data_IF_748089654441
#
_entry.id   IF_748089654441
#
_cell.length_a   1.000
_cell.length_b   1.000
_cell.length_c   1.000
_cell.angle_alpha   90.00
_cell.angle_beta   90.00
_cell.angle_gamma   90.00
#
_symmetry.space_group_name_H-M   'P 1'
#
loop_
_entity.id
_entity.type
_entity.pdbx_description
1 polymer ?
#
# COMPACT_ATOMS: atom_id res chain seq x y z
N UNK A 1 19.37 -2.00 -0.21
CA UNK A 1 19.44 -3.74 -0.20
C UNK A 1 20.78 -3.65 -1.54
N UNK A 2 22.12 -3.53 -1.43
CA UNK A 2 23.06 -3.52 -2.04
C UNK A 2 22.81 -4.71 -3.12
N UNK A 3 22.54 -6.07 -2.38
CA UNK A 3 22.66 -7.50 -3.21
C UNK A 3 21.99 -7.31 -4.31
N UNK A 4 20.60 -6.43 -3.98
CA UNK A 4 18.95 -7.06 -4.97
C UNK A 4 19.83 -6.09 -5.84
N UNK A 5 20.24 -4.60 -5.66
CA UNK A 5 20.59 -4.05 -6.84
C UNK A 5 21.25 -4.91 -7.14
N UNK A 6 22.60 -4.97 -7.13
CA UNK A 6 23.85 -6.16 -8.20
C UNK A 6 22.94 -7.24 -8.40
N UNK A 7 22.60 -8.04 -8.06
CA UNK A 7 21.78 -9.12 -8.46
C UNK A 7 20.62 -9.11 -9.93
N UNK A 8 20.02 -7.43 -9.81
CA UNK A 8 19.68 -6.66 -10.98
C UNK A 8 20.47 -6.38 -12.19
N UNK A 9 21.41 -5.75 -11.96
CA UNK A 9 22.72 -5.41 -12.47
C UNK A 9 23.01 -6.64 -13.29
N UNK A 10 23.36 -7.57 -12.69
CA UNK A 10 24.17 -8.29 -13.61
C UNK A 10 23.27 -9.88 -13.77
N UNK A 11 21.95 -9.43 -14.33
CA UNK A 11 21.00 -10.11 -14.82
C UNK A 11 21.01 -10.28 -16.57
N UNK A 12 21.20 -10.81 -17.28
CA UNK A 12 21.29 -10.42 -18.86
C UNK A 12 20.28 -9.95 -19.07
N UNK A 13 18.95 -10.12 -19.08
CA UNK A 13 17.87 -9.93 -19.85
C UNK A 13 16.93 -8.90 -18.74
N UNK A 14 17.44 -8.53 -17.60
CA UNK A 14 17.41 -7.19 -17.30
C UNK A 14 17.78 -5.74 -17.90
N UNK A 15 17.31 -4.80 -18.59
CA UNK A 15 18.08 -3.17 -18.67
C UNK A 15 18.02 -2.39 -18.21
N UNK A 16 18.19 -1.92 -17.64
CA UNK A 16 18.22 -0.65 -16.32
C UNK A 16 18.47 0.60 -16.97
N UNK A 17 16.88 1.25 -17.12
CA UNK A 17 16.69 2.92 -17.58
C UNK A 17 16.75 3.63 -16.16
N UNK A 18 18.04 3.78 -15.77
CA UNK A 18 17.93 5.28 -14.51
C UNK A 18 17.42 6.64 -15.30
N UNK A 19 16.90 7.60 -14.83
CA UNK A 19 16.61 8.52 -15.24
C UNK A 19 15.50 8.84 -16.39
N UNK A 20 14.63 7.46 -16.69
CA UNK A 20 13.77 7.59 -17.39
C UNK A 20 12.24 7.60 -16.93
N UNK A 21 11.61 7.93 -17.89
CA UNK A 21 10.45 7.88 -17.38
C UNK A 21 9.32 7.33 -18.52
N UNK A 22 8.55 6.87 -18.00
CA UNK A 22 7.27 5.93 -19.76
C UNK A 22 5.90 7.61 -19.66
N UNK A 23 6.26 7.58 -21.03
CA UNK A 23 5.18 9.03 -21.05
C UNK A 23 4.44 9.05 -22.16
N UNK A 24 4.64 7.66 -22.82
CA UNK A 24 3.48 7.39 -24.00
C UNK A 24 2.84 5.96 -23.45
N UNK A 25 1.91 5.39 -24.08
CA UNK A 25 1.71 3.78 -24.13
C UNK A 25 0.57 4.24 -25.52
N UNK A 26 1.01 3.37 -26.52
CA UNK A 26 0.54 2.70 -27.61
C UNK A 26 0.02 1.58 -28.39
N UNK A 27 -1.27 1.23 -28.82
CA UNK A 27 -1.77 0.10 -29.15
C UNK A 27 -3.50 -0.13 -29.44
N UNK A 28 -3.56 -0.75 -30.25
CA UNK A 28 -4.85 -1.24 -30.95
C UNK A 28 -5.50 -1.72 -29.64
N UNK A 29 -5.72 -3.28 -29.90
CA UNK A 29 -6.29 -4.24 -29.14
C UNK A 29 -5.38 -4.38 -27.55
N UNK A 30 -4.30 -4.02 -27.95
CA UNK A 30 -3.21 -5.07 -26.85
C UNK A 30 -2.04 -3.24 -26.99
N UNK A 31 -1.01 -3.54 -25.84
CA UNK A 31 -0.38 -2.40 -25.97
C UNK A 31 0.71 -3.03 -26.66
N UNK A 32 1.42 -2.56 -28.21
CA UNK A 32 2.41 -2.61 -28.96
C UNK A 32 3.75 -1.86 -28.56
N UNK A 33 3.42 -0.87 -28.11
CA UNK A 33 4.52 -0.15 -28.05
C UNK A 33 4.89 0.92 -26.72
N UNK A 34 5.99 1.14 -26.03
CA UNK A 34 6.00 2.49 -25.31
C UNK A 34 6.94 3.54 -25.31
N UNK A 35 6.70 4.92 -25.25
CA UNK A 35 7.29 5.67 -25.32
C UNK A 35 8.08 6.31 -23.94
N UNK A 36 9.20 6.47 -23.85
CA UNK A 36 10.28 6.66 -22.74
C UNK A 36 10.74 7.86 -22.86
N UNK A 37 11.02 8.87 -22.18
CA UNK A 37 11.87 10.10 -21.83
C UNK A 37 12.48 10.17 -20.91
N UNK A 38 14.16 10.47 -21.23
CA UNK A 38 15.14 10.64 -20.05
C UNK A 38 14.98 12.00 -19.97
N UNK A 39 14.71 11.98 -18.34
CA UNK A 39 14.67 12.72 -17.53
C UNK A 39 15.63 14.24 -17.01
N UNK A 40 17.12 13.84 -17.83
CA UNK A 40 18.41 14.66 -17.94
C UNK A 40 18.54 15.16 -19.16
N UNK A 41 18.03 14.48 -19.92
CA UNK A 41 18.62 15.40 -21.48
C UNK A 41 17.08 15.72 -22.07
N UNK A 42 16.05 15.28 -21.64
CA UNK A 42 14.35 15.40 -22.53
C UNK A 42 14.41 14.62 -23.82
N UNK A 43 15.76 13.94 -24.12
CA UNK A 43 15.54 12.75 -25.51
C UNK A 43 14.05 12.01 -25.32
N UNK A 44 13.20 11.48 -25.83
CA UNK A 44 12.46 10.88 -26.09
C UNK A 44 12.41 9.34 -27.17
N UNK A 45 12.45 8.06 -26.89
CA UNK A 45 12.44 7.16 -27.67
C UNK A 45 11.45 6.03 -27.69
N UNK A 46 10.93 5.44 -28.18
CA UNK A 46 9.97 4.32 -29.01
C UNK A 46 10.31 3.05 -28.57
N UNK A 47 9.70 2.43 -27.94
CA UNK A 47 10.38 0.53 -28.03
C UNK A 47 9.02 -0.28 -27.92
N UNK A 48 8.96 -1.23 -28.32
CA UNK A 48 8.65 -1.84 -29.15
C UNK A 48 8.20 -3.35 -27.45
N UNK A 49 7.05 -2.75 -27.20
CA UNK A 49 6.97 -3.28 -25.30
C UNK A 49 5.29 -3.86 -25.48
N UNK A 50 5.39 -5.09 -25.51
CA UNK A 50 3.73 -5.73 -25.07
C UNK A 50 3.04 -5.43 -23.67
N UNK A 51 3.55 -5.80 -23.00
CA UNK A 51 3.36 -5.71 -21.55
C UNK A 51 4.34 -4.60 -20.34
N UNK A 52 3.65 -3.60 -20.14
CA UNK A 52 3.91 -2.91 -18.59
C UNK A 52 3.70 -3.41 -17.10
N UNK A 53 4.68 -3.63 -16.35
CA UNK A 53 4.27 -3.60 -14.71
C UNK A 53 4.69 -2.44 -13.69
N UNK A 54 3.40 -1.60 -13.27
CA UNK A 54 3.64 -0.61 -12.74
C UNK A 54 3.84 -0.80 -11.52
N UNK A 55 5.30 -0.89 -10.46
CA UNK A 55 5.56 -1.20 -9.47
C UNK A 55 6.00 0.12 -8.56
N UNK A 56 5.05 1.34 -8.58
CA UNK A 56 5.28 2.35 -7.88
C UNK A 56 4.97 2.81 -6.46
N UNK A 57 4.40 1.62 -5.82
CA UNK A 57 3.73 1.88 -4.75
C UNK A 57 2.02 1.90 -4.40
N UNK A 58 1.40 1.83 -3.73
CA UNK A 58 0.22 2.11 -3.27
C UNK A 58 -0.59 3.32 -2.67
N UNK A 59 -1.03 3.84 -2.77
CA UNK A 59 -1.90 5.05 -2.29
C UNK A 59 -2.74 5.05 -1.29
N UNK A 60 -3.52 4.70 -0.37
CA UNK A 60 -4.94 4.07 0.56
C UNK A 60 -5.92 5.19 0.01
N UNK A 61 -7.15 5.01 -0.04
CA UNK A 61 -8.24 5.35 -0.19
C UNK A 61 -9.06 6.12 1.54
N UNK A 62 -7.61 6.98 2.13
CA UNK A 62 -7.53 7.14 3.64
C UNK A 62 -8.24 8.25 3.62
N UNK A 63 -7.97 9.34 2.59
CA UNK A 63 -8.15 10.70 2.96
C UNK A 63 -9.48 10.89 3.64
N UNK A 64 -10.52 10.59 2.94
CA UNK A 64 -12.22 10.82 3.81
C UNK A 64 -11.73 10.72 5.49
N UNK A 65 -11.21 10.27 6.13
CA UNK A 65 -10.98 10.07 7.27
C UNK A 65 -10.43 11.60 8.16
N UNK A 66 -9.90 11.95 7.53
CA UNK A 66 -9.43 13.43 7.95
C UNK A 66 -8.93 13.72 9.50
N UNK A 67 -8.43 12.63 9.42
CA UNK A 67 -7.54 12.19 10.97
C UNK A 67 -8.39 11.46 12.03
N UNK A 68 -9.53 11.47 12.05
CA UNK A 68 -10.26 10.83 12.76
C UNK A 68 -9.62 8.79 13.34
N UNK A 69 -8.62 8.93 12.43
CA UNK A 69 -8.18 7.61 12.94
C UNK A 69 -6.72 7.62 12.49
N UNK A 70 -5.59 7.29 13.10
CA UNK A 70 -4.11 7.35 13.73
C UNK A 70 -3.96 5.98 12.12
N UNK A 71 -3.16 7.03 11.06
CA UNK A 71 -3.04 6.33 10.04
C UNK A 71 -0.69 6.33 9.95
N UNK A 72 -0.63 5.30 9.46
CA UNK A 72 0.99 5.61 8.97
C UNK A 72 1.52 6.48 8.16
N UNK A 73 3.29 6.92 8.30
CA UNK A 73 3.58 7.52 7.29
C UNK A 73 3.57 7.75 5.75
N UNK A 74 2.76 6.64 5.30
CA UNK A 74 1.67 6.15 4.05
C UNK A 74 0.74 6.71 3.77
N UNK A 75 -0.28 7.01 4.83
CA UNK A 75 -1.22 7.27 4.53
C UNK A 75 -2.42 5.69 5.23
N UNK A 76 -1.90 4.94 5.41
CA UNK A 76 -2.82 3.54 5.97
C UNK A 76 -2.81 3.35 7.07
N UNK A 77 -4.25 2.71 7.31
CA UNK A 77 -4.86 3.05 8.79
C UNK A 77 -3.73 1.49 9.62
N UNK A 78 -3.65 2.05 11.18
CA UNK A 78 -3.15 1.47 11.95
C UNK A 78 -4.16 0.63 12.93
N UNK A 79 -3.13 -0.54 13.11
CA UNK A 79 -4.79 -1.34 14.24
C UNK A 79 -4.10 -2.09 14.75
N UNK A 80 -4.84 -2.62 16.20
CA UNK A 80 -4.52 -3.29 17.52
C UNK A 80 -2.89 -3.44 17.60
N UNK A 81 -2.18 -4.07 17.47
CA UNK A 81 -0.41 -4.24 17.94
C UNK A 81 -0.10 -3.04 17.26
N UNK A 82 -0.19 -2.68 16.13
CA UNK A 82 0.59 -1.94 15.75
C UNK A 82 0.66 -0.32 16.48
N UNK A 83 -0.55 0.19 16.93
CA UNK A 83 -0.77 1.49 17.53
C UNK A 83 0.01 1.10 18.99
N UNK A 84 0.75 2.64 19.25
CA UNK A 84 2.23 2.87 19.73
C UNK A 84 1.18 3.57 21.22
N UNK A 85 1.76 3.66 22.27
CA UNK A 85 1.17 3.50 23.71
C UNK A 85 0.71 5.16 23.80
N UNK A 86 1.76 6.28 22.55
CA UNK A 86 1.84 7.47 22.56
C UNK A 86 0.88 7.81 21.90
N UNK A 87 0.37 7.26 20.65
CA UNK A 87 -0.53 7.35 19.56
C UNK A 87 -1.58 6.83 20.12
N UNK A 88 -2.31 6.14 20.87
CA UNK A 88 -3.26 5.85 21.52
C UNK A 88 -3.90 6.46 22.37
N UNK A 89 -2.59 7.30 23.15
CA UNK A 89 -2.97 8.66 24.06
C UNK A 89 -3.26 9.54 23.75
N UNK A 90 -2.65 9.83 22.33
CA UNK A 90 -2.58 10.84 21.55
C UNK A 90 -4.07 10.73 21.11
N UNK A 91 -4.42 9.49 20.39
CA UNK A 91 -5.83 9.55 20.00
C UNK A 91 -7.09 9.51 20.75
N UNK A 92 -6.92 9.90 21.96
CA UNK A 92 -7.96 10.09 23.60
C UNK A 92 -8.43 8.62 23.67
N UNK A 93 -7.43 7.46 23.51
CA UNK A 93 -8.24 6.05 23.35
C UNK A 93 -8.64 5.85 24.79
N UNK A 94 -10.02 5.65 24.96
CA UNK A 94 -10.68 6.14 26.37
C UNK A 94 -10.67 4.26 27.31
N UNK A 95 -10.69 3.14 26.09
CA UNK A 95 -10.36 2.05 26.92
C UNK A 95 -9.75 1.58 27.80
N UNK A 96 -9.63 0.70 29.09
CA UNK A 96 -8.56 0.15 29.69
C UNK A 96 -8.10 -0.53 29.32
N UNK A 97 -8.35 -1.63 28.27
CA UNK A 97 -8.20 -2.96 27.34
C UNK A 97 -7.20 -2.47 26.14
N UNK A 98 -6.25 -2.71 25.67
CA UNK A 98 -5.74 -2.14 24.15
C UNK A 98 -6.66 -2.76 23.05
N UNK A 99 -7.01 -2.06 22.05
CA UNK A 99 -7.37 -1.90 20.24
C UNK A 99 -7.15 -3.95 20.12
N UNK A 100 -8.28 -4.39 19.77
CA UNK A 100 -8.36 -5.36 19.00
C UNK A 100 -7.15 -5.41 17.50
N UNK A 101 -7.25 -6.88 17.04
CA UNK A 101 -6.54 -7.13 16.77
C UNK A 101 -6.33 -5.88 14.78
N UNK A 102 -8.13 -5.91 14.77
CA UNK A 102 -8.45 -4.81 13.72
C UNK A 102 -8.59 -3.92 13.92
N UNK A 103 -8.59 -3.44 15.13
CA UNK A 103 -9.46 -2.15 15.53
C UNK A 103 -8.74 -0.75 15.41
N UNK A 104 -9.07 -0.01 14.99
CA UNK A 104 -8.37 1.19 14.68
C UNK A 104 -8.03 2.22 16.15
N UNK A 105 -7.39 3.24 15.70
CA UNK A 105 -7.77 4.12 17.04
C UNK A 105 -8.82 4.50 17.91
N UNK A 106 -9.83 3.93 16.92
CA UNK A 106 -11.17 5.10 17.60
C UNK A 106 -12.05 3.77 17.64
N UNK A 107 -12.45 3.63 19.33
CA UNK A 107 -12.91 2.74 19.88
C UNK A 107 -14.26 2.20 19.17
N UNK A 108 -14.01 0.71 18.54
CA UNK A 108 -15.43 0.06 17.35
C UNK A 108 -15.13 0.42 15.98
N UNK A 109 -14.33 0.74 15.98
CA UNK A 109 -14.00 0.99 14.55
C UNK A 109 -12.84 -0.18 13.90
N UNK A 110 -13.14 -0.64 13.03
CA UNK A 110 -12.17 -1.85 12.57
C UNK A 110 -11.90 -1.56 11.32
N UNK A 111 -10.10 -2.07 10.64
CA UNK A 111 -10.06 -1.56 9.35
C UNK A 111 -9.34 -2.95 9.09
N UNK A 112 -10.05 -3.38 7.72
CA UNK A 112 -9.11 -4.65 6.84
C UNK A 112 -8.70 -4.16 5.42
N UNK A 113 -7.93 -5.36 4.73
CA UNK A 113 -7.58 -5.22 3.24
C UNK A 113 -6.45 -4.81 3.18
N UNK A 114 -6.10 -3.69 2.12
CA UNK A 114 -5.68 -2.97 1.79
C UNK A 114 -5.01 -1.58 2.28
N UNK A 115 -6.22 -1.36 2.86
CA UNK A 115 -6.32 0.17 3.48
C UNK A 115 -5.44 0.07 4.58
N UNK A 116 -5.26 -0.90 5.45
CA UNK A 116 -4.52 -1.19 6.76
C UNK A 116 -2.64 -1.39 6.39
N UNK A 117 -2.24 -0.84 7.67
CA UNK A 117 -0.60 -0.97 7.63
C UNK A 117 -0.72 -2.41 8.05
N UNK A 118 0.60 -2.69 6.84
CA UNK A 118 1.51 -4.30 7.34
C UNK A 118 0.34 -5.35 6.55
N UNK A 119 -0.67 -4.91 5.77
CA UNK A 119 -1.45 -6.07 5.01
C UNK A 119 -0.26 -6.78 3.93
N UNK A 120 -0.99 -7.39 3.43
CA UNK A 120 0.16 -7.83 2.32
C UNK A 120 -0.25 -7.95 0.66
N UNK A 121 -1.28 -6.86 0.76
CA UNK A 121 -1.91 -7.18 -0.22
C UNK A 121 -2.33 -8.14 -1.56
N UNK A 122 -2.92 -9.13 -0.55
CA UNK A 122 -3.24 -10.27 -1.58
C UNK A 122 -4.93 -10.19 -0.65
N UNK A 123 -5.90 -10.74 -2.22
CA UNK A 123 -7.24 -11.17 -1.90
C UNK A 123 -7.46 -12.00 -0.77
N UNK A 124 -6.53 -13.08 -0.34
CA UNK A 124 -6.95 -13.87 0.27
C UNK A 124 -7.01 -13.56 1.75
N UNK A 125 -5.95 -12.23 2.23
CA UNK A 125 -5.61 -12.30 3.14
C UNK A 125 -6.61 -11.01 3.49
N UNK A 126 -7.13 -10.19 2.61
CA UNK A 126 -8.01 -8.95 2.99
C UNK A 126 -9.49 -9.94 3.30
N UNK A 127 -9.93 -10.65 2.50
CA UNK A 127 -10.62 -12.02 2.90
C UNK A 127 -10.97 -11.97 4.24
N UNK A 128 -9.93 -12.84 4.61
CA UNK A 128 -9.47 -12.95 5.90
C UNK A 128 -9.84 -12.13 7.45
N UNK A 129 -8.71 -10.94 7.10
CA UNK A 129 -8.83 -9.67 7.50
C UNK A 129 -10.57 -9.57 8.16
N UNK A 130 -11.31 -9.33 7.14
CA UNK A 130 -12.71 -9.19 7.03
C UNK A 130 -13.71 -10.14 8.09
N UNK A 131 -13.19 -11.48 7.83
CA UNK A 131 -14.31 -12.60 8.97
C UNK A 131 -13.27 -11.93 9.96
N UNK A 132 -12.13 -11.88 10.21
CA UNK A 132 -11.70 -11.64 11.81
C UNK A 132 -12.08 -10.55 12.21
N UNK A 133 -12.13 -9.38 11.64
CA UNK A 133 -13.06 -8.03 11.84
C UNK A 133 -14.57 -8.09 12.28
N UNK A 134 -15.43 -8.98 12.00
CA UNK A 134 -16.54 -9.03 12.51
C UNK A 134 -17.03 -9.91 13.49
N UNK A 135 -15.67 -10.82 13.99
CA UNK A 135 -15.60 -11.82 15.06
C UNK A 135 -15.48 -10.98 16.15
N UNK A 136 -14.81 -9.88 16.07
CA UNK A 136 -14.24 -8.85 17.15
C UNK A 136 -15.34 -7.70 17.48
N UNK A 137 -15.89 -7.33 16.16
CA UNK A 137 -17.58 -6.60 16.32
C UNK A 137 -18.06 -7.48 17.11
N UNK A 138 -18.67 -8.22 17.29
CA UNK A 138 -19.15 -9.47 17.81
C UNK A 138 -18.98 -9.69 19.42
N UNK A 139 -17.44 -9.41 19.42
CA UNK A 139 -17.12 -9.19 20.73
C UNK A 139 -17.47 -8.35 21.35
N UNK A 140 -17.00 -7.34 21.11
CA UNK A 140 -17.38 -6.21 21.17
C UNK A 140 -18.57 -5.52 21.87
N UNK A 141 -20.00 -6.02 21.07
CA UNK A 141 -21.25 -5.47 21.43
C UNK A 141 -21.84 -7.16 22.53
N UNK A 142 -20.87 -7.63 23.34
CA UNK A 142 -20.71 -8.67 24.52
C UNK A 142 -20.83 -7.50 25.50
N UNK A 143 -19.78 -6.54 25.54
CA UNK A 143 -19.15 -5.82 26.39
C UNK A 143 -20.01 -4.44 27.45
#
# INVERSE_FOLDING_TARGET
SKYLIRRIEQTPNITVLVHTELVGLDGIDHLERVTVRNTQTGKTEEKNVAHVFVMTGANPNTAWLNGCVVLDNKGFIKTGPDLSSEELSGAHWPLSRRPYLLETSLPGVFAAGDVRAGNVKRVASSVGEGSIAISFVHQLLRE
#
